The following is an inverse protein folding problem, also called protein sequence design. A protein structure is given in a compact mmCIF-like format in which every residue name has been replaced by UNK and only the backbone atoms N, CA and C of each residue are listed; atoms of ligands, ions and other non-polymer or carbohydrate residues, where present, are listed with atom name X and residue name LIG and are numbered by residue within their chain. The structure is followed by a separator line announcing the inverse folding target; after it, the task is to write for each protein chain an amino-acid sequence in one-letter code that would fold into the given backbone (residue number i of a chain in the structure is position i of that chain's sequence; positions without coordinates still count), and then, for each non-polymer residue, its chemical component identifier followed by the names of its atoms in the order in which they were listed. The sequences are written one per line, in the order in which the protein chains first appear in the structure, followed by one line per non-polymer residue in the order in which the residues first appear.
data_IF_112816590513
#
_entry.id   IF_112816590513
#
_cell.length_a   1.000
_cell.length_b   1.000
_cell.length_c   1.000
_cell.angle_alpha   90.00
_cell.angle_beta   90.00
_cell.angle_gamma   90.00
#
_symmetry.space_group_name_H-M   'P 1'
#
loop_
_entity.id
_entity.type
_entity.pdbx_description
1 polymer ?
#
# COMPACT_ATOMS: atom_id res chain seq x y z
N UNK A 1 2.16 25.78 7.33
CA UNK A 1 0.93 25.92 7.53
C UNK A 1 0.18 24.57 8.68
N UNK A 2 -0.88 25.36 9.37
CA UNK A 2 -1.35 24.28 10.19
C UNK A 2 -1.72 23.04 9.65
N UNK A 3 -2.28 22.74 8.18
CA UNK A 3 -2.08 21.71 7.84
C UNK A 3 -0.88 21.03 7.22
N UNK A 4 0.14 21.60 7.44
CA UNK A 4 1.47 20.82 7.37
C UNK A 4 1.62 20.56 8.58
N UNK A 5 1.23 21.46 9.71
CA UNK A 5 1.98 20.24 10.94
C UNK A 5 1.13 19.06 11.12
N UNK A 6 -0.18 19.27 10.80
CA UNK A 6 -1.02 18.12 10.63
C UNK A 6 -0.39 16.75 9.95
N UNK A 7 -0.32 16.63 8.89
CA UNK A 7 0.88 15.98 7.92
C UNK A 7 2.42 15.57 8.85
N UNK A 8 2.92 16.46 9.05
CA UNK A 8 3.95 15.70 10.35
C UNK A 8 3.79 15.24 11.42
N UNK A 9 2.56 15.55 11.97
CA UNK A 9 1.61 14.70 13.27
C UNK A 9 1.43 13.43 12.73
N UNK A 10 0.58 12.85 11.25
CA UNK A 10 0.09 12.00 11.09
C UNK A 10 1.61 11.23 10.30
N UNK A 11 2.45 11.80 10.46
CA UNK A 11 3.81 10.86 9.39
C UNK A 11 4.08 10.98 10.58
N UNK A 12 4.53 11.05 11.73
CA UNK A 12 5.28 10.50 12.89
C UNK A 12 4.25 9.10 13.82
N UNK A 13 3.09 9.55 13.42
CA UNK A 13 2.41 8.58 14.09
C UNK A 13 2.70 7.41 13.11
N UNK A 14 2.18 7.36 11.89
CA UNK A 14 2.93 6.31 11.18
C UNK A 14 4.37 5.69 11.54
N UNK A 15 5.02 6.42 11.33
CA UNK A 15 6.59 6.26 11.63
C UNK A 15 7.06 5.09 12.61
N UNK A 16 5.63 5.62 14.18
CA UNK A 16 6.05 4.75 15.58
C UNK A 16 4.76 3.48 15.19
N UNK A 17 4.13 3.03 14.05
CA UNK A 17 3.39 1.79 14.28
C UNK A 17 4.12 1.18 13.33
N UNK A 18 4.81 1.28 12.19
CA UNK A 18 5.43 0.61 10.80
C UNK A 18 6.91 0.70 11.18
N UNK A 19 7.53 1.38 12.24
CA UNK A 19 8.99 2.09 11.87
C UNK A 19 9.33 2.89 10.70
N UNK A 20 10.85 2.84 10.75
CA UNK A 20 11.21 3.74 9.64
C UNK A 20 11.47 2.89 8.71
N UNK A 21 10.65 2.60 7.79
CA UNK A 21 10.69 1.87 6.40
C UNK A 21 11.27 2.63 5.15
N UNK A 22 12.08 1.97 4.49
CA UNK A 22 12.35 2.05 3.18
C UNK A 22 11.68 1.27 2.57
N UNK A 23 10.65 1.40 1.55
CA UNK A 23 10.13 1.31 0.62
C UNK A 23 11.29 0.83 -1.12
N UNK A 24 11.50 -0.38 -0.98
CA UNK A 24 12.10 -0.53 -1.96
C UNK A 24 12.10 -0.22 -3.73
N UNK A 25 11.27 0.51 -3.84
CA UNK A 25 10.87 1.02 -5.25
C UNK A 25 10.91 2.69 -5.36
N UNK A 26 11.72 3.05 -4.17
CA UNK A 26 12.34 4.80 -4.21
C UNK A 26 11.24 5.17 -3.88
N UNK A 27 9.86 5.51 -3.21
CA UNK A 27 8.90 6.14 -3.27
C UNK A 27 8.53 6.45 -2.30
N UNK A 28 8.34 5.87 -0.88
CA UNK A 28 7.69 6.10 0.51
C UNK A 28 8.64 5.82 1.76
N UNK A 29 9.54 6.34 2.12
CA UNK A 29 10.11 6.44 3.07
C UNK A 29 9.70 7.05 4.18
N UNK A 30 8.95 6.22 5.28
CA UNK A 30 8.39 6.53 6.51
C UNK A 30 9.73 6.95 7.44
N UNK A 31 10.01 8.15 7.75
CA UNK A 31 10.84 8.05 9.69
C UNK A 31 10.53 9.10 10.15
N UNK A 32 10.89 9.41 11.20
CA UNK A 32 10.22 10.19 12.43
C UNK A 32 10.58 11.65 12.20
N UNK A 33 10.09 12.57 12.51
CA UNK A 33 10.29 13.84 12.52
C UNK A 33 10.81 14.23 13.55
N UNK A 34 11.76 14.96 14.20
CA UNK A 34 11.73 15.38 15.31
C UNK A 34 11.14 16.92 15.37
N UNK A 35 11.15 17.73 16.68
CA UNK A 35 10.37 19.15 17.21
C UNK A 35 9.65 19.26 16.78
N UNK A 36 8.28 18.39 16.57
CA UNK A 36 6.64 18.57 16.88
C UNK A 36 6.48 18.39 18.08
N UNK A 37 5.44 19.63 18.26
CA UNK A 37 5.29 19.89 19.84
C UNK A 37 3.63 20.40 18.98
N UNK A 38 2.63 19.42 18.80
CA UNK A 38 1.58 19.89 19.00
C UNK A 38 0.32 18.96 19.24
N UNK A 39 -0.96 19.25 19.51
CA UNK A 39 -2.26 18.13 19.52
C UNK A 39 -2.91 18.13 18.55
N UNK A 40 -3.68 17.00 18.19
CA UNK A 40 -4.57 17.13 16.98
C UNK A 40 -6.19 16.21 17.70
N UNK A 41 -6.91 17.24 17.82
CA UNK A 41 -8.16 16.57 18.33
C UNK A 41 -8.77 16.23 17.27
N UNK A 42 -9.76 14.63 17.09
CA UNK A 42 -10.78 14.74 16.34
C UNK A 42 -11.52 13.92 16.78
N UNK A 43 -12.57 13.49 15.98
CA UNK A 43 -13.97 12.80 16.33
C UNK A 43 -14.48 11.49 14.98
N UNK A 44 -13.98 10.29 15.44
CA UNK A 44 -14.68 9.72 14.61
C UNK A 44 -15.86 8.75 14.93
N UNK A 45 -17.04 8.25 14.42
CA UNK A 45 -18.15 8.01 14.80
C UNK A 45 -18.93 8.27 16.44
N UNK A 46 -18.41 9.65 16.66
CA UNK A 46 -18.88 10.06 17.93
C UNK A 46 -18.05 9.68 18.65
N UNK A 47 -16.99 9.15 18.78
CA UNK A 47 -15.97 9.23 19.59
C UNK A 47 -14.55 9.95 19.32
N UNK A 48 -14.35 10.67 20.49
CA UNK A 48 -12.99 11.91 20.35
C UNK A 48 -11.94 11.03 20.62
N UNK A 49 -10.85 11.53 20.06
CA UNK A 49 -9.49 11.17 19.76
C UNK A 49 -8.68 12.35 19.81
N UNK A 50 -7.61 12.09 20.31
CA UNK A 50 -5.85 13.16 20.62
C UNK A 50 -5.01 12.14 19.84
N UNK A 51 -4.67 12.66 18.75
CA UNK A 51 -2.68 13.14 18.71
C UNK A 51 -1.95 13.59 19.39
N UNK A 52 -1.22 13.26 20.21
CA UNK A 52 -0.42 14.03 20.93
C UNK A 52 1.36 13.70 20.21
N UNK A 53 1.43 14.49 19.51
CA UNK A 53 3.36 14.75 19.55
C UNK A 53 4.16 16.14 20.87
N UNK A 54 5.14 15.61 20.84
CA UNK A 54 5.88 16.37 22.06
C UNK A 54 7.20 15.91 22.08
N UNK A 55 8.18 16.60 20.75
CA UNK A 55 9.62 16.27 20.58
C UNK A 55 10.35 14.83 21.36
N UNK A 56 9.52 13.98 20.18
CA UNK A 56 9.73 12.74 20.48
C UNK A 56 8.64 11.60 20.88
N UNK A 57 8.29 12.48 21.67
CA UNK A 57 7.05 11.50 22.28
C UNK A 57 5.44 11.51 21.02
N UNK A 58 5.20 10.55 20.70
CA UNK A 58 4.15 10.07 20.22
C UNK A 58 2.96 9.73 20.95
N UNK A 59 1.99 9.65 21.06
CA UNK A 59 0.86 9.27 21.89
C UNK A 59 -0.83 9.75 21.21
N UNK A 60 -1.27 8.41 21.16
CA UNK A 60 -3.19 8.51 21.06
C UNK A 60 -3.72 8.50 21.91
N UNK A 61 -4.71 8.98 22.09
CA UNK A 61 -5.78 8.72 23.44
C UNK A 61 -7.08 8.49 22.14
N UNK A 62 -7.88 7.78 22.42
CA UNK A 62 -9.21 7.45 21.46
C UNK A 62 -10.35 7.09 22.57
N UNK A 63 -11.18 7.48 22.91
CA UNK A 63 -12.53 6.96 24.18
C UNK A 63 -11.31 6.71 25.22
N UNK A 64 -11.31 5.78 25.97
CA UNK A 64 -10.85 5.08 27.11
C UNK A 64 -9.96 4.18 26.52
N UNK A 65 -9.27 4.28 25.84
CA UNK A 65 -7.83 4.01 25.07
C UNK A 65 -6.73 5.24 24.93
N UNK A 66 -5.69 4.43 25.58
CA UNK A 66 -4.37 5.05 25.71
C UNK A 66 -3.09 4.26 24.71
N UNK A 67 -2.70 5.09 24.14
CA UNK A 67 -1.43 3.91 23.48
C UNK A 67 -0.19 5.29 23.24
N UNK A 68 0.77 4.64 24.11
CA UNK A 68 1.96 5.72 23.98
C UNK A 68 3.04 4.99 22.74
N UNK A 69 3.14 5.54 21.28
CA UNK A 69 3.95 5.03 20.47
C UNK A 69 5.49 4.84 19.92
N UNK A 70 5.95 5.75 20.87
CA UNK A 70 7.09 6.16 20.87
C UNK A 70 8.00 4.90 21.72
N UNK A 71 9.65 5.07 21.61
CA UNK A 71 10.53 4.41 22.01
C UNK A 71 10.12 4.43 23.28
N UNK A 72 10.22 3.59 24.54
CA UNK A 72 9.89 3.30 25.67
C UNK A 72 11.48 3.71 26.68
N UNK A 73 12.07 3.74 26.01
CA UNK A 73 13.58 4.47 26.32
C UNK A 73 13.81 5.89 26.58
N UNK A 74 13.16 6.39 25.27
CA UNK A 74 12.34 7.85 25.45
C UNK A 74 12.11 8.02 26.99
N UNK A 75 12.18 8.70 28.03
CA UNK A 75 12.00 8.57 29.60
C UNK A 75 10.91 8.76 29.30
N UNK A 76 9.95 7.97 29.75
CA UNK A 76 8.29 7.59 30.59
C UNK A 76 8.08 9.00 31.28
N UNK A 77 7.71 9.94 31.08
CA UNK A 77 7.44 10.73 31.67
C UNK A 77 5.96 10.23 32.13
N UNK A 78 6.10 10.78 33.62
CA UNK A 78 5.02 10.55 34.78
C UNK A 78 3.68 10.92 34.26
N UNK A 79 3.50 11.16 33.26
CA UNK A 79 2.14 11.66 32.41
C UNK A 79 1.66 10.60 31.65
N UNK A 80 2.52 9.77 31.08
CA UNK A 80 2.14 8.94 30.38
C UNK A 80 2.17 7.04 30.71
N UNK A 81 2.25 7.39 32.39
CA UNK A 81 2.22 5.80 33.04
C UNK A 81 1.38 5.05 33.10
N UNK A 82 0.07 5.82 32.54
CA UNK A 82 -1.74 4.91 32.16
C UNK A 82 -1.40 4.42 30.95
N UNK A 83 -0.82 5.07 29.84
CA UNK A 83 -0.81 4.44 28.53
C UNK A 83 -0.18 2.89 28.57
N UNK A 84 -0.97 2.55 27.65
CA UNK A 84 -0.24 0.84 27.06
C UNK A 84 0.82 1.71 26.05
N UNK A 85 2.04 0.72 26.17
CA UNK A 85 3.26 0.80 25.49
C UNK A 85 3.37 0.05 24.02
N UNK A 86 2.93 0.91 22.83
CA UNK A 86 2.70 0.22 21.97
C UNK A 86 3.78 0.82 20.74
N UNK A 87 5.34 0.53 20.65
CA UNK A 87 5.89 1.18 20.17
C UNK A 87 6.36 -0.19 18.57
N UNK A 88 6.54 0.43 17.68
CA UNK A 88 6.73 -0.84 16.90
C UNK A 88 5.76 -2.13 16.54
N UNK A 89 4.69 -2.31 17.12
CA UNK A 89 3.47 -3.38 17.42
C UNK A 89 3.46 -4.03 16.21
N UNK A 90 3.13 -5.41 17.18
CA UNK A 90 2.93 -6.40 15.52
C UNK A 90 1.68 -6.32 15.31
N UNK A 91 1.10 -6.61 13.96
CA UNK A 91 -0.09 -6.41 13.25
C UNK A 91 -1.21 -6.27 13.38
N UNK A 92 -1.80 -7.16 14.19
CA UNK A 92 -2.85 -7.32 14.86
C UNK A 92 -3.26 -6.09 15.78
N UNK A 93 -2.15 -5.53 16.57
CA UNK A 93 -2.39 -4.77 17.37
C UNK A 93 -1.81 -3.05 16.99
N UNK A 94 -1.07 -3.11 15.65
CA UNK A 94 -1.12 -2.31 14.78
C UNK A 94 -2.61 -1.83 14.43
N UNK A 95 -3.03 -2.83 13.60
CA UNK A 95 -4.40 -2.56 13.08
C UNK A 95 -5.60 -2.10 13.84
N UNK A 96 -5.28 -2.21 15.36
CA UNK A 96 -6.19 -1.83 16.47
C UNK A 96 -6.08 -0.56 16.43
N UNK A 97 -4.84 0.12 16.76
CA UNK A 97 -3.95 1.12 16.66
C UNK A 97 -4.63 2.36 15.42
N UNK A 98 -4.26 1.44 13.90
CA UNK A 98 -4.85 2.19 12.82
C UNK A 98 -6.50 2.45 12.89
N UNK A 99 -7.51 1.96 13.68
CA UNK A 99 -8.68 1.62 13.44
C UNK A 99 -9.49 2.91 14.77
N UNK A 100 -8.21 3.08 15.38
CA UNK A 100 -8.89 4.33 15.70
C UNK A 100 -8.60 6.10 15.29
N UNK A 101 -7.75 5.95 14.14
CA UNK A 101 -7.77 7.07 13.93
C UNK A 101 -8.31 7.32 12.47
N UNK A 102 -8.20 8.54 11.89
CA UNK A 102 -8.97 8.70 10.73
C UNK A 102 -7.87 8.26 9.71
N UNK A 103 -8.63 8.67 8.26
CA UNK A 103 -8.35 8.76 7.34
C UNK A 103 -8.71 9.83 6.06
N UNK A 104 -7.58 10.35 5.46
CA UNK A 104 -7.62 11.03 4.68
C UNK A 104 -6.67 11.72 3.64
N UNK A 105 -7.51 12.07 2.54
CA UNK A 105 -7.36 12.35 1.01
C UNK A 105 -7.35 13.97 0.53
N UNK A 106 -5.98 14.03 0.54
CA UNK A 106 -5.92 15.89 0.16
C UNK A 106 -5.45 15.78 -1.20
N UNK A 107 -6.79 16.33 -1.99
CA UNK A 107 -6.79 16.56 -3.45
C UNK A 107 -6.18 18.07 -4.02
N UNK A 108 -4.60 18.04 -3.96
CA UNK A 108 -4.00 19.30 -4.49
C UNK A 108 -3.75 19.57 -6.09
N UNK A 109 -4.85 20.53 -6.55
CA UNK A 109 -4.72 21.13 -8.02
C UNK A 109 -3.94 22.19 -7.81
N UNK A 110 -3.16 22.97 -7.08
CA UNK A 110 -2.31 24.08 -7.30
C UNK A 110 -1.11 23.32 -7.71
N UNK A 111 -0.02 23.88 -8.73
CA UNK A 111 1.45 23.47 -8.56
C UNK A 111 1.83 23.28 -7.97
N UNK A 112 1.96 23.92 -6.73
CA UNK A 112 3.31 24.18 -5.96
C UNK A 112 3.10 24.16 -4.32
N UNK A 113 1.62 24.05 -3.86
CA UNK A 113 1.63 23.22 -2.61
C UNK A 113 1.81 21.84 -2.53
N UNK A 114 2.54 22.09 -1.53
CA UNK A 114 3.04 20.75 -0.94
C UNK A 114 4.04 19.61 -2.53
N UNK A 115 5.27 20.86 -2.67
CA UNK A 115 6.54 20.06 -3.59
C UNK A 115 7.15 19.45 -2.78
N UNK A 116 7.65 17.92 -2.82
CA UNK A 116 8.87 17.42 -2.00
C UNK A 116 10.32 18.60 -1.90
N UNK A 117 10.52 19.08 -3.06
CA UNK A 117 11.48 19.90 -3.48
C UNK A 117 11.71 20.74 -2.68
N UNK A 118 10.61 21.32 -1.83
CA UNK A 118 10.50 22.68 -1.20
C UNK A 118 10.57 21.68 -0.03
N UNK A 119 11.72 20.76 0.66
CA UNK A 119 11.36 19.78 1.43
C UNK A 119 12.87 19.43 1.79
N UNK A 120 13.77 19.79 1.00
CA UNK A 120 15.01 19.37 0.32
C UNK A 120 15.46 19.42 1.79
N UNK A 121 16.02 19.79 2.70
CA UNK A 121 16.67 20.40 3.46
C UNK A 121 16.05 19.53 5.15
N UNK A 122 15.44 19.11 4.25
CA UNK A 122 14.36 17.33 5.55
C UNK A 122 14.79 16.61 5.36
N UNK A 123 15.80 16.13 4.65
CA UNK A 123 16.45 15.00 3.96
C UNK A 123 16.15 14.04 5.56
N UNK A 124 16.49 12.72 5.03
CA UNK A 124 16.20 11.59 6.72
C UNK A 124 18.18 11.53 7.10
N UNK A 125 19.25 11.84 6.15
CA UNK A 125 20.32 12.22 6.81
C UNK A 125 20.51 13.60 7.86
N UNK A 126 19.63 14.82 7.64
CA UNK A 126 20.13 15.54 8.67
C UNK A 126 19.08 15.32 9.83
N UNK A 127 18.67 14.31 9.88
CA UNK A 127 17.77 13.94 11.22
C UNK A 127 18.68 12.53 11.51
N UNK A 128 19.37 12.99 12.62
CA UNK A 128 20.46 11.79 13.30
C UNK A 128 19.97 10.75 13.78
N UNK A 129 19.27 9.61 13.30
CA UNK A 129 18.00 8.49 13.28
C UNK A 129 19.60 7.57 12.97
N UNK A 130 20.20 7.18 14.42
CA UNK A 130 21.09 6.14 14.18
C UNK A 130 19.96 4.49 13.66
N UNK A 131 18.95 4.58 13.28
CA UNK A 131 18.21 3.77 12.57
C UNK A 131 17.56 3.83 11.44
N UNK A 132 17.92 4.24 10.79
CA UNK A 132 17.25 5.07 9.39
C UNK A 132 18.55 3.75 8.26
N UNK A 133 18.58 2.29 8.64
CA UNK A 133 19.78 1.84 7.58
C UNK A 133 18.82 1.21 6.38
N UNK A 134 19.29 1.95 5.78
CA UNK A 134 19.51 2.15 4.31
C UNK A 134 18.30 3.59 3.46
N UNK A 135 18.21 4.26 4.13
CA UNK A 135 17.67 5.84 3.66
C UNK A 135 17.84 5.79 2.31
N UNK A 136 17.45 6.31 1.51
CA UNK A 136 18.16 7.54 0.41
C UNK A 136 18.05 8.61 0.60
N UNK A 137 19.68 8.97 0.57
CA UNK A 137 19.74 9.95 0.52
C UNK A 137 19.12 11.06 -0.02
N UNK A 138 18.41 11.03 -0.85
CA UNK A 138 17.54 11.81 -2.00
C UNK A 138 15.58 12.05 -0.97
N UNK A 139 15.84 10.84 -0.17
CA UNK A 139 14.04 11.05 0.43
C UNK A 139 13.88 11.84 1.48
N UNK A 140 12.85 12.59 1.26
CA UNK A 140 12.05 12.98 2.61
C UNK A 140 10.77 12.69 2.79
N UNK A 141 10.36 13.79 4.52
CA UNK A 141 9.05 12.96 4.77
C UNK A 141 8.05 13.18 4.23
N UNK A 142 7.99 14.31 3.20
CA UNK A 142 6.97 14.12 2.61
C UNK A 142 6.31 13.05 1.16
N UNK A 143 7.51 12.81 0.57
CA UNK A 143 8.00 11.73 0.03
C UNK A 143 6.65 10.23 0.08
N UNK A 144 6.69 10.05 1.36
CA UNK A 144 5.69 9.03 1.97
C UNK A 144 3.92 9.72 2.05
N UNK A 145 3.80 10.58 1.58
CA UNK A 145 2.71 11.11 1.44
C UNK A 145 2.07 11.07 0.03
N UNK A 146 2.88 10.84 -1.26
CA UNK A 146 2.57 10.67 -2.33
C UNK A 146 2.71 9.38 -3.04
N UNK A 147 1.37 8.67 -2.69
CA UNK A 147 1.63 7.07 -2.71
C UNK A 147 1.23 6.68 -4.14
N UNK A 148 2.71 5.70 -4.86
CA UNK A 148 2.17 5.49 -6.47
C UNK A 148 1.36 4.23 -6.14
N UNK A 149 1.40 3.58 -5.40
CA UNK A 149 0.69 2.06 -5.37
C UNK A 149 -0.32 1.63 -4.51
N UNK A 150 -1.10 2.07 -4.10
CA UNK A 150 -2.05 1.06 -3.34
C UNK A 150 -0.99 0.83 -1.67
N UNK A 151 0.28 1.30 -1.23
CA UNK A 151 0.94 0.81 -0.56
C UNK A 151 1.04 1.88 1.04
N UNK A 152 -0.07 2.36 0.94
CA UNK A 152 -0.82 3.37 2.12
C UNK A 152 0.53 3.06 3.40
N UNK A 153 1.23 3.66 3.67
CA UNK A 153 1.44 3.88 5.34
C UNK A 153 1.45 4.76 6.02
N UNK A 154 1.30 5.79 5.90
CA UNK A 154 0.15 6.76 6.00
C UNK A 154 -1.45 7.15 6.22
N UNK A 155 -1.70 7.40 6.97
CA UNK A 155 -3.63 7.78 6.65
C UNK A 155 -3.96 8.88 5.94
N UNK A 156 -2.38 9.66 5.44
CA UNK A 156 -2.83 10.54 5.04
C UNK A 156 -2.35 10.56 3.27
N UNK A 157 -3.13 10.78 2.19
CA UNK A 157 -2.23 10.77 1.00
C UNK A 157 -2.48 11.84 0.24
N UNK A 158 -1.63 12.78 -0.24
CA UNK A 158 -1.43 13.51 -1.31
C UNK A 158 -1.53 13.72 -2.63
N UNK A 159 -2.91 14.15 -2.99
CA UNK A 159 -3.37 13.74 -4.89
C UNK A 159 -3.26 14.54 -5.17
N UNK A 160 -2.70 15.01 -6.65
CA UNK A 160 -2.64 13.76 -7.15
C UNK A 160 -0.95 13.83 -7.44
N UNK A 161 -0.68 12.65 -7.56
CA UNK A 161 1.20 12.47 -8.29
C UNK A 161 1.13 12.51 -9.52
N UNK A 162 1.65 13.68 -9.25
CA UNK A 162 2.20 14.13 -11.15
C UNK A 162 3.55 13.50 -11.24
N UNK A 163 3.49 12.69 -12.59
CA UNK A 163 4.92 12.18 -13.18
C UNK A 163 5.08 13.13 -14.10
N UNK A 164 5.94 13.86 -14.51
CA UNK A 164 6.88 15.11 -14.81
C UNK A 164 5.41 16.31 -15.04
N UNK A 165 4.81 16.58 -13.54
CA UNK A 165 3.72 18.07 -13.96
C UNK A 165 2.19 17.25 -14.54
N UNK A 166 1.89 15.99 -15.22
CA UNK A 166 0.88 15.66 -15.32
C UNK A 166 0.31 14.99 -14.50
N UNK A 167 -1.19 15.19 -14.48
CA UNK A 167 -1.88 14.01 -13.94
C UNK A 167 -2.84 13.29 -14.81
N UNK A 168 -2.50 11.99 -14.51
CA UNK A 168 -3.40 11.20 -15.35
C UNK A 168 -4.77 10.30 -14.80
N UNK A 169 -5.62 11.83 -15.60
CA UNK A 169 -6.92 11.29 -14.43
C UNK A 169 -7.45 9.82 -15.11
N UNK A 170 -7.10 9.58 -16.10
CA UNK A 170 -7.79 7.72 -15.94
C UNK A 170 -7.44 7.02 -15.51
N UNK A 171 -6.02 7.04 -15.01
CA UNK A 171 -5.35 5.95 -14.22
C UNK A 171 -5.94 6.32 -12.36
N UNK A 172 -6.53 7.47 -12.23
CA UNK A 172 -6.28 7.81 -11.07
C UNK A 172 -8.24 7.39 -10.46
N UNK A 173 -9.04 7.45 -11.87
CA UNK A 173 -10.17 7.26 -12.10
C UNK A 173 -10.45 5.71 -11.89
N UNK A 174 -9.54 4.87 -12.62
CA UNK A 174 -9.50 3.69 -12.36
C UNK A 174 -9.28 2.79 -11.12
N UNK A 175 -8.01 3.18 -10.97
CA UNK A 175 -7.56 2.97 -9.34
C UNK A 175 -8.87 3.49 -7.99
N UNK A 176 -9.29 4.06 -8.33
CA UNK A 176 -10.53 4.85 -7.63
C UNK A 176 -11.71 3.98 -7.34
N UNK A 177 -11.99 3.35 -8.47
CA UNK A 177 -13.44 2.64 -8.93
C UNK A 177 -12.77 1.18 -8.47
N UNK A 178 -11.01 0.45 -8.38
CA UNK A 178 -10.86 -0.83 -8.09
C UNK A 178 -11.07 -0.44 -6.59
N UNK A 179 -10.53 0.07 -6.03
CA UNK A 179 -11.04 0.61 -4.37
C UNK A 179 -11.85 0.81 -4.00
N UNK A 180 -12.90 1.39 -4.25
CA UNK A 180 -14.14 1.61 -3.84
C UNK A 180 -14.87 -0.05 -4.39
N UNK A 181 -14.65 -0.86 -5.42
CA UNK A 181 -15.39 -2.24 -5.52
C UNK A 181 -14.41 -3.32 -4.40
N UNK A 182 -13.45 -2.85 -4.01
CA UNK A 182 -12.68 -3.93 -2.69
C UNK A 182 -13.47 -3.24 -1.61
N UNK A 183 -13.69 -2.45 -1.24
CA UNK A 183 -14.13 -1.52 -0.07
C UNK A 183 -15.82 -2.20 0.04
N UNK A 184 -16.41 -2.21 -1.12
CA UNK A 184 -17.85 -2.51 -1.50
C UNK A 184 -18.10 -4.38 -1.41
N UNK A 185 -17.04 -4.76 -1.89
CA UNK A 185 -16.64 -6.50 -1.56
C UNK A 185 -16.92 -6.80 0.21
N UNK A 186 -16.13 -5.84 0.43
CA UNK A 186 -15.68 -6.17 1.84
C UNK A 186 -16.94 -5.55 3.03
N UNK A 187 -17.49 -4.29 2.60
CA UNK A 187 -18.47 -4.24 3.59
C UNK A 187 -19.61 -5.67 3.70
N UNK A 188 -19.99 -5.83 2.35
CA UNK A 188 -21.07 -6.96 1.97
C UNK A 188 -20.17 -8.05 2.61
N UNK A 189 -19.42 -8.73 2.75
CA UNK A 189 -18.94 -9.83 3.45
C UNK A 189 -19.04 -9.47 5.09
N UNK A 190 -18.84 -8.71 5.13
CA UNK A 190 -18.96 -8.09 6.66
C UNK A 190 -20.41 -8.09 7.36
N UNK A 191 -21.29 -7.76 6.39
CA UNK A 191 -22.61 -7.48 6.30
C UNK A 191 -22.78 -5.99 7.38
N UNK A 192 -21.97 -4.95 6.57
CA UNK A 192 -22.24 -3.68 7.07
C UNK A 192 -22.44 -2.95 5.80
N UNK A 193 -23.39 -1.72 6.52
CA UNK A 193 -23.38 -0.50 4.82
C UNK A 193 -21.94 -0.15 4.54
N UNK A 194 -22.27 0.55 3.85
CA UNK A 194 -20.56 1.10 2.85
C UNK A 194 -21.08 2.65 3.75
N UNK A 195 -22.11 3.12 3.12
CA UNK A 195 -22.48 4.09 3.50
C UNK A 195 -24.02 4.10 4.42
N UNK A 196 -24.24 5.06 5.34
CA UNK A 196 -25.53 4.74 6.09
C UNK A 196 -26.35 5.02 5.34
N UNK A 197 -27.61 3.96 5.92
CA UNK A 197 -28.98 4.16 4.85
C UNK A 197 -28.76 3.57 3.37
N UNK A 198 -27.28 3.22 2.73
CA UNK A 198 -27.16 2.36 1.64
C UNK A 198 -26.38 0.94 1.76
N UNK A 199 -27.44 0.20 1.04
CA UNK A 199 -27.08 -1.67 1.30
C UNK A 199 -26.22 -1.74 0.05
N UNK A 200 -25.03 -2.52 -0.41
CA UNK A 200 -24.63 -3.09 -1.85
C UNK A 200 -25.48 -4.44 -2.33
N UNK A 201 -26.14 -4.15 -3.61
CA UNK A 201 -27.16 -4.97 -4.42
C UNK A 201 -26.31 -6.21 -4.39
N UNK A 202 -25.51 -5.79 -5.53
CA UNK A 202 -24.34 -6.27 -6.46
C UNK A 202 -23.18 -5.87 -7.02
N UNK A 203 -22.14 -5.96 -7.07
CA UNK A 203 -21.49 -5.83 -7.95
C UNK A 203 -21.07 -6.68 -9.69
N UNK A 204 -21.07 -5.71 -10.47
CA UNK A 204 -21.02 -6.84 -12.26
C UNK A 204 -19.48 -6.07 -12.40
N UNK A 205 -18.65 -7.70 -12.79
CA UNK A 205 -17.57 -7.00 -13.38
C UNK A 205 -17.86 -7.84 -14.65
N UNK A 206 -17.03 -6.89 -15.76
CA UNK A 206 -16.93 -7.56 -16.72
C UNK A 206 -15.19 -7.63 -16.72
N UNK A 207 -15.05 -9.02 -17.32
CA UNK A 207 -13.89 -9.44 -17.44
C UNK A 207 -13.36 -9.40 -19.36
N UNK A 208 -12.01 -8.77 -18.92
CA UNK A 208 -11.27 -8.66 -20.04
C UNK A 208 -9.99 -9.46 -20.20
N UNK A 209 -10.06 -10.77 -21.04
CA UNK A 209 -9.37 -11.38 -21.21
C UNK A 209 -8.27 -10.86 -22.20
N UNK A 210 -8.14 -10.12 -23.02
CA UNK A 210 -7.26 -9.48 -23.72
C UNK A 210 -6.31 -8.61 -23.23
N UNK A 211 -6.86 -7.83 -21.67
CA UNK A 211 -6.05 -6.96 -20.98
C UNK A 211 -5.00 -8.35 -20.20
N UNK A 212 -4.92 -9.20 -20.28
CA UNK A 212 -4.08 -10.46 -19.71
C UNK A 212 -3.46 -10.88 -20.93
N UNK A 213 -3.98 -11.09 -22.11
CA UNK A 213 -2.92 -11.17 -23.38
C UNK A 213 -2.06 -10.34 -23.74
N UNK A 214 -2.27 -9.13 -23.50
CA UNK A 214 -1.61 -7.89 -23.85
C UNK A 214 -0.23 -7.67 -22.97
N UNK A 215 -0.27 -8.91 -22.11
CA UNK A 215 0.81 -8.89 -20.76
C UNK A 215 1.77 -9.90 -20.97
N UNK A 216 1.35 -11.25 -21.81
CA UNK A 216 2.06 -11.89 -22.29
C UNK A 216 3.19 -11.56 -23.48
N UNK A 217 4.00 -13.02 -24.11
CA UNK A 217 4.99 -12.89 -24.81
C UNK A 217 4.25 -11.92 -26.15
N UNK A 218 4.87 -11.84 -26.88
CA UNK A 218 4.65 -11.19 -28.54
C UNK A 218 3.53 -12.27 -29.32
N UNK A 219 4.05 -13.90 -29.41
CA UNK A 219 4.04 -14.80 -29.73
C UNK A 219 1.95 -15.15 -29.48
N UNK A 220 1.66 -14.68 -28.32
CA UNK A 220 0.15 -14.51 -27.96
C UNK A 220 -0.91 -13.77 -27.92
N UNK A 221 -0.06 -12.58 -29.14
CA UNK A 221 -0.77 -11.47 -29.22
C UNK A 221 -1.70 -11.21 -29.90
N UNK A 222 -1.20 -12.37 -31.04
CA UNK A 222 -1.99 -12.57 -32.34
C UNK A 222 -3.06 -13.21 -32.39
N UNK A 223 -3.05 -14.24 -31.20
CA UNK A 223 -4.20 -15.65 -30.68
C UNK A 223 -5.26 -14.85 -30.50
N UNK A 224 -6.26 -15.96 -30.39
CA UNK A 224 -7.81 -15.33 -30.14
C UNK A 224 -7.62 -16.16 -28.50
N UNK A 225 -8.27 -15.62 -28.16
CA UNK A 225 -9.09 -16.05 -26.43
C UNK A 225 -8.83 -17.17 -26.35
N UNK A 226 -9.47 -17.89 -27.01
CA UNK A 226 -9.85 -19.54 -27.48
C UNK A 226 -8.33 -19.96 -27.27
N UNK A 227 -7.87 -19.66 -28.24
CA UNK A 227 -6.28 -20.41 -28.68
C UNK A 227 -5.37 -20.23 -27.82
N UNK A 228 -5.04 -19.02 -26.76
CA UNK A 228 -4.62 -18.58 -26.24
C UNK A 228 -4.45 -19.74 -24.53
N UNK A 229 -6.07 -19.95 -24.30
CA UNK A 229 -6.41 -20.92 -23.36
C UNK A 229 -5.99 -22.01 -23.51
N UNK A 230 -5.98 -22.53 -24.48
CA UNK A 230 -6.01 -24.04 -25.03
C UNK A 230 -3.74 -24.13 -24.89
N UNK A 231 -3.24 -22.97 -25.56
CA UNK A 231 -1.83 -23.39 -25.30
C UNK A 231 -1.13 -23.54 -23.81
N UNK A 232 -1.85 -22.76 -23.03
CA UNK A 232 -2.09 -23.28 -21.84
C UNK A 232 -2.52 -24.31 -21.09
N UNK A 233 -3.46 -24.50 -21.17
CA UNK A 233 -3.80 -26.17 -21.09
C UNK A 233 -3.36 -27.17 -21.52
N UNK A 234 -2.73 -26.80 -22.84
CA UNK A 234 -1.50 -27.92 -23.53
C UNK A 234 -0.11 -28.07 -22.35
N UNK A 235 0.14 -26.57 -22.11
CA UNK A 235 1.39 -26.79 -21.44
C UNK A 235 0.91 -26.92 -20.01
N UNK A 236 -0.06 -27.06 -19.37
CA UNK A 236 -0.45 -27.46 -17.99
C UNK A 236 -0.27 -29.20 -18.17
N UNK A 237 -0.71 -29.60 -19.39
CA UNK A 237 -1.16 -31.10 -19.45
C UNK A 237 0.54 -31.93 -19.63
N UNK A 238 1.34 -30.89 -19.39
CA UNK A 238 2.53 -31.52 -19.74
C UNK A 238 3.22 -31.70 -18.71
N UNK A 239 3.68 -32.97 -18.46
CA UNK A 239 4.56 -33.43 -16.98
C UNK A 239 5.64 -32.50 -16.45
N UNK A 240 5.90 -31.53 -15.73
CA UNK A 240 7.27 -30.83 -15.32
C UNK A 240 6.89 -29.93 -16.45
N UNK A 241 6.01 -29.32 -16.79
CA UNK A 241 5.95 -27.55 -17.46
C UNK A 241 5.64 -26.87 -16.25
N UNK A 242 6.33 -25.43 -16.61
CA UNK A 242 6.88 -24.60 -15.78
C UNK A 242 5.00 -24.34 -15.09
N UNK A 243 3.85 -24.29 -16.28
CA UNK A 243 2.99 -24.14 -16.14
C UNK A 243 1.97 -24.70 -14.97
N UNK A 244 2.23 -26.50 -15.11
CA UNK A 244 2.29 -26.67 -14.10
C UNK A 244 2.64 -26.98 -12.54
N UNK A 245 3.93 -26.41 -12.30
CA UNK A 245 4.30 -26.53 -11.47
C UNK A 245 4.21 -25.34 -10.84
N UNK A 246 3.71 -24.55 -11.19
CA UNK A 246 3.46 -23.04 -10.54
C UNK A 246 1.65 -23.01 -9.97
N UNK A 247 0.96 -23.86 -11.33
CA UNK A 247 -0.39 -23.64 -10.44
C UNK A 247 -0.37 -25.04 -9.51
N UNK A 248 0.28 -25.99 -9.78
CA UNK A 248 0.14 -27.15 -8.46
C UNK A 248 0.96 -26.36 -7.19
N UNK A 249 1.91 -25.53 -7.10
CA UNK A 249 2.27 -24.91 -5.70
C UNK A 249 1.22 -23.72 -5.12
N UNK A 250 0.59 -23.07 -6.00
CA UNK A 250 -0.56 -22.45 -5.65
C UNK A 250 -1.68 -23.09 -5.18
N UNK A 251 -2.01 -24.21 -5.67
CA UNK A 251 -3.23 -25.18 -5.32
C UNK A 251 -3.88 -25.21 -6.56
N UNK A 252 -3.60 -24.58 -7.86
CA UNK A 252 -4.36 -24.44 -8.92
C UNK A 252 -4.62 -25.46 -9.63
N UNK A 253 -5.42 -24.82 -10.68
CA UNK A 253 -6.10 -26.32 -11.83
C UNK A 253 -6.59 -26.05 -13.04
N UNK A 254 -6.28 -25.96 -13.95
CA UNK A 254 -6.58 -25.84 -15.22
C UNK A 254 -7.93 -27.03 -15.40
N UNK A 255 -7.98 -28.32 -15.20
CA UNK A 255 -8.83 -29.15 -15.51
C UNK A 255 -10.95 -28.97 -15.51
N UNK A 256 -10.72 -28.24 -13.88
CA UNK A 256 -12.52 -27.97 -14.09
C UNK A 256 -12.44 -26.40 -14.32
N UNK A 257 -11.61 -25.77 -14.72
CA UNK A 257 -11.92 -23.98 -14.71
C UNK A 257 -12.72 -23.85 -15.76
N UNK A 258 -13.57 -22.58 -15.23
CA UNK A 258 -14.47 -22.04 -16.16
C UNK A 258 -13.50 -21.03 -16.73
N UNK A 259 -13.71 -20.37 -17.78
CA UNK A 259 -13.71 -19.22 -18.66
C UNK A 259 -12.54 -18.34 -18.04
N UNK A 260 -13.20 -17.49 -16.63
CA UNK A 260 -12.69 -16.43 -15.97
C UNK A 260 -11.64 -16.82 -14.99
N UNK A 261 -11.97 -18.18 -14.68
CA UNK A 261 -10.60 -19.26 -14.12
C UNK A 261 -9.34 -19.41 -14.68
N UNK A 262 -9.38 -19.83 -15.59
CA UNK A 262 -8.67 -20.26 -16.90
C UNK A 262 -7.73 -19.18 -16.90
N UNK A 263 -8.27 -17.95 -17.17
CA UNK A 263 -7.70 -16.63 -17.32
C UNK A 263 -6.91 -16.13 -16.11
N UNK A 264 -7.55 -16.36 -14.99
CA UNK A 264 -6.79 -16.06 -13.58
C UNK A 264 -5.65 -16.61 -13.34
N UNK A 265 -5.68 -18.04 -13.86
CA UNK A 265 -4.54 -19.43 -13.95
C UNK A 265 -3.26 -18.86 -14.77
N UNK A 266 -3.78 -18.17 -15.82
CA UNK A 266 -2.85 -17.38 -16.67
C UNK A 266 -2.07 -16.33 -16.31
N UNK A 267 -3.31 -15.26 -15.78
CA UNK A 267 -2.08 -14.45 -15.08
C UNK A 267 -1.28 -14.38 -14.08
N UNK A 268 -1.59 -15.27 -12.91
CA UNK A 268 -1.01 -16.26 -11.94
C UNK A 268 0.47 -16.08 -12.51
N UNK A 269 0.39 -17.31 -13.56
CA UNK A 269 1.51 -17.77 -14.31
C UNK A 269 2.50 -16.52 -14.93
N UNK A 270 2.04 -15.29 -15.31
CA UNK A 270 2.53 -13.81 -15.99
C UNK A 270 3.01 -13.43 -14.77
N UNK A 271 2.43 -13.26 -13.34
CA UNK A 271 2.82 -12.76 -12.30
C UNK A 271 3.96 -13.35 -11.69
N UNK A 272 4.57 -14.74 -11.60
CA UNK A 272 5.52 -15.96 -10.93
C UNK A 272 6.72 -15.41 -11.99
N UNK A 273 6.13 -15.75 -12.99
CA UNK A 273 7.59 -15.44 -14.22
C UNK A 273 7.62 -13.83 -14.20
N UNK A 274 7.05 -13.17 -13.92
CA UNK A 274 7.90 -11.45 -13.72
C UNK A 274 8.49 -10.92 -12.50
N UNK A 275 8.20 -11.82 -11.54
CA UNK A 275 9.11 -11.56 -10.25
C UNK A 275 10.07 -11.08 -10.06
N UNK A 276 11.19 -12.35 -10.64
CA UNK A 276 12.65 -12.16 -10.52
C UNK A 276 13.33 -11.04 -11.43
N UNK A 277 12.81 -10.66 -12.68
CA UNK A 277 12.28 -9.19 -13.39
C UNK A 277 12.27 -7.75 -12.73
N UNK A 278 11.27 -7.88 -11.63
CA UNK A 278 10.89 -6.61 -10.67
C UNK A 278 11.50 -6.54 -9.48
N UNK A 279 11.61 -7.38 -9.37
CA UNK A 279 12.10 -7.81 -7.33
C UNK A 279 13.90 -7.99 -7.16
N UNK A 280 14.38 -7.05 -7.29
CA UNK A 280 15.52 -7.59 -6.50
C UNK A 280 16.41 -8.98 -5.80
N UNK A 281 15.29 -9.27 -4.94
CA UNK A 281 15.57 -10.44 -4.02
C UNK A 281 15.53 -11.56 -4.57
N UNK A 282 14.69 -11.49 -5.95
CA UNK A 282 14.62 -12.78 -6.71
C UNK A 282 15.44 -12.61 -7.71
N UNK A 283 16.02 -11.53 -8.13
CA UNK A 283 17.06 -11.57 -9.25
C UNK A 283 18.09 -12.51 -9.60
N UNK A 284 18.42 -13.47 -9.11
CA UNK A 284 19.04 -15.14 -9.05
C UNK A 284 18.20 -16.20 -9.80
N UNK A 285 16.88 -15.85 -9.85
CA UNK A 285 16.13 -16.87 -10.67
C UNK A 285 15.76 -16.20 -12.03
N UNK A 286 15.87 -14.93 -12.38
CA UNK A 286 15.99 -14.64 -13.66
C UNK A 286 16.34 -15.49 -14.63
N UNK A 287 17.81 -16.08 -14.54
CA UNK A 287 18.53 -16.63 -15.48
C UNK A 287 17.38 -18.30 -15.59
N UNK A 288 16.34 -18.24 -14.92
CA UNK A 288 15.78 -20.04 -14.94
C UNK A 288 14.22 -19.55 -15.34
N UNK A 289 14.14 -18.91 -14.62
CA UNK A 289 12.81 -17.95 -15.77
C UNK A 289 12.13 -17.03 -16.11
N UNK A 290 12.37 -17.42 -17.12
CA UNK A 290 12.08 -16.11 -18.35
C UNK A 290 10.30 -16.52 -19.07
N UNK A 291 9.56 -15.23 -19.04
CA UNK A 291 8.44 -15.29 -19.26
C UNK A 291 8.41 -16.00 -20.95
N UNK A 292 9.70 -15.25 -21.81
CA UNK A 292 9.53 -15.74 -23.69
C UNK A 292 10.14 -17.48 -23.84
N UNK A 293 10.69 -17.95 -22.30
CA UNK A 293 10.32 -19.08 -22.78
C UNK A 293 9.74 -20.19 -22.39
N UNK A 294 8.23 -19.84 -22.38
CA UNK A 294 7.26 -20.64 -21.89
C UNK A 294 7.05 -20.81 -23.41
N UNK A 295 7.15 -22.09 -23.83
CA UNK A 295 7.35 -23.15 -24.98
C UNK A 295 6.04 -24.30 -24.77
#
# INVERSE_FOLDING_TARGET
SLLELMFRMINNFSACLVGNTIRRNGADEIYFIPGIKATLDYEIRGMKGTLICDDGIVALVYGDKKFFLSDPDLTMIDEYRDFEVCYKPKTAKRSEIASCFFYTIVMNYALQAYNSLDYQDEKAEHYQTDHLIGASSNGNWMNSMFHKNDGYASPIVLNPYRDQGVIDMKTETALTKDRLAGILVEAKRKNREFIDGYQLLRIVYAFNPYRVIAKLPEKFHEKDVTQVENSFRILYGEENSFVRLVLDAYGYSFANSNYMAAYGCIYLIYKTLTIPSKYPSYAEYASVVDIEKID
#
